data_IF_478628896449
#
_entry.id   IF_478628896449
#
_cell.length_a   1.000
_cell.length_b   1.000
_cell.length_c   1.000
_cell.angle_alpha   90.00
_cell.angle_beta   90.00
_cell.angle_gamma   90.00
#
_symmetry.space_group_name_H-M   'P 1'
#
loop_
_entity.id
_entity.type
_entity.pdbx_description
1 polymer ?
#
# COMPACT_ATOMS: atom_id res chain seq x y z
N UNK A 1 4.41 -4.00 5.60
CA UNK A 1 4.65 -4.97 6.18
C UNK A 1 5.63 -6.04 5.57
N UNK A 2 5.64 -6.71 4.16
CA UNK A 2 6.55 -7.68 3.44
C UNK A 2 7.75 -7.07 3.27
N UNK A 3 7.83 -6.04 2.93
CA UNK A 3 8.81 -5.42 2.77
C UNK A 3 10.07 -5.58 4.51
N UNK A 4 9.34 -4.77 5.26
CA UNK A 4 9.74 -5.14 6.91
C UNK A 4 10.16 -7.25 6.99
N UNK A 5 9.25 -7.62 6.45
CA UNK A 5 9.83 -8.77 7.00
C UNK A 5 11.41 -9.65 5.93
N UNK A 6 10.90 -8.64 4.50
CA UNK A 6 12.47 -8.55 3.94
C UNK A 6 13.61 -8.23 4.47
N UNK A 7 13.64 -6.99 5.03
CA UNK A 7 14.62 -6.28 5.50
C UNK A 7 15.16 -7.46 7.37
N UNK A 8 14.23 -7.79 8.05
CA UNK A 8 14.14 -8.69 8.34
C UNK A 8 15.01 -10.07 8.51
N UNK A 9 14.81 -10.54 7.20
CA UNK A 9 15.76 -11.58 6.91
C UNK A 9 17.11 -11.20 6.05
N UNK A 10 17.64 -9.45 6.07
CA UNK A 10 18.52 -9.54 5.73
C UNK A 10 19.00 -8.89 4.32
N UNK A 11 17.76 -8.70 3.67
CA UNK A 11 17.51 -8.14 2.46
C UNK A 11 17.14 -6.95 2.10
N UNK A 12 18.18 -5.87 1.18
CA UNK A 12 18.21 -4.72 0.58
C UNK A 12 16.67 -4.32 0.32
N UNK A 13 16.42 -3.36 0.78
CA UNK A 13 14.88 -2.95 0.90
C UNK A 13 15.03 -1.49 0.15
N UNK A 14 14.69 -1.52 -1.07
CA UNK A 14 14.59 0.27 -1.60
C UNK A 14 12.83 0.57 -1.68
N UNK A 15 12.79 2.18 -1.40
CA UNK A 15 11.72 2.55 -0.71
C UNK A 15 11.45 3.52 -2.07
N UNK A 16 11.13 2.99 -3.31
CA UNK A 16 10.75 3.58 -4.75
C UNK A 16 9.95 4.77 -4.07
N UNK A 17 10.56 6.06 -4.77
CA UNK A 17 9.32 7.35 -5.04
C UNK A 17 9.33 7.99 -6.41
N UNK A 18 7.69 7.78 -6.93
CA UNK A 18 7.62 7.78 -8.16
C UNK A 18 7.33 9.57 -8.31
N UNK A 19 8.19 10.16 -7.89
CA UNK A 19 8.23 11.40 -8.43
C UNK A 19 7.90 11.70 -9.68
N UNK A 20 9.02 11.16 -10.37
CA UNK A 20 9.24 11.47 -12.11
C UNK A 20 7.32 11.20 -12.89
N UNK A 21 6.90 10.01 -11.83
CA UNK A 21 5.99 9.11 -13.10
C UNK A 21 4.50 9.54 -12.20
N UNK A 22 4.47 10.88 -11.07
CA UNK A 22 3.80 11.01 -10.43
C UNK A 22 3.00 12.39 -11.72
N UNK A 23 4.22 12.84 -12.24
CA UNK A 23 3.65 14.06 -13.13
C UNK A 23 2.77 12.91 -14.69
N UNK A 24 2.70 12.21 -15.46
CA UNK A 24 2.33 11.12 -15.65
C UNK A 24 0.80 10.96 -15.41
N UNK A 25 0.77 10.70 -14.14
CA UNK A 25 -0.61 10.08 -13.36
C UNK A 25 -0.52 8.46 -13.45
N UNK A 26 -0.69 7.65 -12.32
CA UNK A 26 -1.12 6.29 -12.62
C UNK A 26 -2.62 6.13 -13.17
N UNK A 27 -2.84 5.67 -14.53
CA UNK A 27 -4.06 5.19 -14.61
C UNK A 27 -5.02 4.18 -14.25
N UNK A 28 -4.00 3.16 -13.77
CA UNK A 28 -4.52 2.07 -12.99
C UNK A 28 -6.04 1.80 -12.21
N UNK A 29 -6.76 1.02 -12.87
CA UNK A 29 -8.32 1.12 -12.39
C UNK A 29 -8.93 2.59 -12.31
N UNK A 30 -8.83 3.23 -13.43
CA UNK A 30 -9.74 4.42 -13.66
C UNK A 30 -10.53 4.58 -14.57
N UNK A 31 -11.22 5.52 -14.70
CA UNK A 31 -12.05 5.63 -16.16
C UNK A 31 -11.34 7.02 -16.83
N UNK A 32 -11.03 8.01 -15.65
CA UNK A 32 -10.99 9.20 -16.47
C UNK A 32 -9.02 9.33 -16.07
N UNK A 33 -7.98 10.22 -16.84
CA UNK A 33 -7.01 10.89 -16.39
C UNK A 33 -7.21 11.70 -15.03
N UNK A 34 -6.01 11.19 -14.62
CA UNK A 34 -5.41 12.34 -13.30
C UNK A 34 -4.96 13.50 -13.70
N UNK A 35 -5.39 14.65 -13.04
CA UNK A 35 -4.63 16.01 -13.38
C UNK A 35 -3.18 15.74 -12.99
N UNK A 36 -2.09 15.91 -13.43
CA UNK A 36 -1.00 15.91 -13.20
C UNK A 36 -0.41 16.50 -11.91
N UNK A 37 0.13 16.17 -10.62
CA UNK A 37 0.48 17.07 -9.56
C UNK A 37 1.99 17.91 -10.35
N UNK A 38 1.71 18.87 -9.29
CA UNK A 38 2.95 20.05 -9.08
C UNK A 38 4.45 19.72 -8.99
N UNK A 39 5.15 19.81 -9.27
CA UNK A 39 6.38 19.31 -7.82
C UNK A 39 6.52 19.47 -6.71
N UNK A 40 6.26 20.64 -6.64
CA UNK A 40 6.26 20.87 -4.87
C UNK A 40 5.07 19.96 -4.34
N UNK A 41 3.74 19.91 -4.67
CA UNK A 41 2.71 18.53 -4.20
C UNK A 41 3.64 17.21 -4.48
N UNK A 42 4.41 17.42 -5.30
CA UNK A 42 5.25 15.59 -5.41
C UNK A 42 6.37 15.44 -4.45
N UNK A 43 6.86 16.84 -3.81
CA UNK A 43 8.20 16.51 -3.24
C UNK A 43 7.29 16.55 -1.72
N UNK A 44 6.13 17.24 -1.54
CA UNK A 44 5.50 16.96 -0.31
C UNK A 44 4.83 15.85 0.29
N UNK A 45 4.34 15.26 -0.66
CA UNK A 45 4.03 13.95 -0.54
C UNK A 45 4.83 12.91 -0.48
N UNK A 46 5.86 13.12 -0.95
CA UNK A 46 7.20 12.15 -1.16
C UNK A 46 7.89 12.02 0.39
N UNK A 47 7.87 13.18 1.00
CA UNK A 47 8.35 13.55 2.62
C UNK A 47 7.61 12.48 3.57
N UNK A 48 6.31 13.09 3.46
CA UNK A 48 5.10 12.31 4.66
C UNK A 48 4.92 11.02 4.06
N UNK A 49 5.07 10.41 2.49
CA UNK A 49 5.12 8.57 2.24
C UNK A 49 6.35 8.39 3.12
N UNK A 50 7.72 9.17 2.75
CA UNK A 50 8.61 8.24 3.87
C UNK A 50 8.63 8.27 5.09
N UNK A 51 8.09 9.40 5.97
CA UNK A 51 7.80 9.71 7.43
C UNK A 51 6.39 8.33 8.16
N UNK A 52 5.81 8.15 7.16
CA UNK A 52 5.17 7.20 7.24
C UNK A 52 5.65 5.96 7.02
N UNK A 53 6.33 5.66 5.75
CA UNK A 53 7.15 4.41 5.60
C UNK A 53 7.94 3.82 6.47
N UNK A 54 8.87 4.85 7.58
CA UNK A 54 9.63 4.73 8.60
C UNK A 54 9.01 3.93 9.88
N UNK A 55 7.66 4.29 10.16
CA UNK A 55 7.30 4.13 11.20
C UNK A 55 6.85 2.15 11.24
N UNK A 56 7.16 1.56 9.88
CA UNK A 56 6.94 0.04 9.63
C UNK A 56 8.54 -0.01 9.11
N UNK A 57 9.02 0.50 8.26
CA UNK A 57 10.23 0.23 7.84
C UNK A 57 11.58 0.38 8.74
N UNK A 58 12.65 0.08 9.09
CA UNK A 58 13.58 0.18 9.59
C UNK A 58 14.36 1.24 8.45
N UNK A 59 14.27 2.72 8.95
CA UNK A 59 15.31 3.92 8.52
C UNK A 59 16.50 3.06 7.92
N UNK A 60 17.30 2.68 8.66
CA UNK A 60 18.90 2.57 8.52
C UNK A 60 19.21 1.30 7.36
N UNK A 61 17.99 1.05 7.30
CA UNK A 61 18.07 -0.38 6.25
C UNK A 61 17.39 -0.31 4.91
N UNK A 62 16.76 0.70 4.92
CA UNK A 62 15.57 0.93 3.60
C UNK A 62 16.52 2.35 2.61
N UNK A 63 16.56 2.15 1.73
CA UNK A 63 17.40 2.53 0.53
C UNK A 63 16.04 3.63 0.11
N UNK A 64 16.24 5.09 0.05
CA UNK A 64 15.38 5.44 -0.61
C UNK A 64 15.55 6.18 -1.72
N UNK A 65 14.62 6.02 -3.05
CA UNK A 65 15.32 6.42 -4.47
C UNK A 65 14.05 7.21 -5.13
N UNK A 66 14.41 8.06 -5.83
CA UNK A 66 13.72 9.13 -6.62
C UNK A 66 13.78 8.36 -7.89
N UNK A 67 12.30 8.03 -9.02
CA UNK A 67 12.69 7.83 -10.23
C UNK A 67 13.02 8.62 -10.90
N UNK A 68 13.00 9.87 -10.82
CA UNK A 68 13.40 10.91 -11.06
C UNK A 68 15.06 10.82 -11.49
N UNK A 69 15.80 10.77 -10.61
CA UNK A 69 17.54 10.57 -10.99
C UNK A 69 17.62 9.86 -12.07
N UNK A 70 16.57 8.51 -13.15
CA UNK A 70 16.74 8.28 -14.12
C UNK A 70 15.85 8.56 -15.12
N UNK A 71 14.97 9.05 -14.56
CA UNK A 71 13.98 9.21 -15.65
C UNK A 71 14.20 10.42 -16.53
N UNK A 72 14.81 11.66 -15.68
CA UNK A 72 15.25 13.31 -16.05
C UNK A 72 16.07 12.95 -17.30
N UNK A 73 17.42 11.91 -17.10
CA UNK A 73 18.49 11.59 -17.84
C UNK A 73 18.46 11.22 -18.87
N UNK A 74 17.09 10.13 -19.33
CA UNK A 74 16.64 9.71 -19.80
C UNK A 74 16.32 10.49 -21.67
N UNK A 75 15.90 11.20 -21.24
CA UNK A 75 15.82 12.31 -22.37
C UNK A 75 14.78 11.85 -23.65
N UNK A 76 14.54 13.05 -24.90
CA UNK A 76 13.43 12.18 -25.67
C UNK A 76 14.16 10.78 -26.48
N UNK A 77 15.41 10.96 -26.40
CA UNK A 77 15.83 9.93 -27.17
C UNK A 77 16.05 8.69 -27.09
N UNK A 78 16.23 8.48 -25.26
CA UNK A 78 15.94 7.01 -24.10
C UNK A 78 14.37 6.96 -24.35
N UNK A 79 13.81 8.30 -24.31
CA UNK A 79 11.84 7.59 -24.22
C UNK A 79 11.53 6.42 -25.68
N UNK A 80 12.16 7.42 -26.57
CA UNK A 80 11.66 6.47 -28.04
C UNK A 80 12.56 5.12 -27.99
N UNK A 81 14.00 5.41 -27.66
CA UNK A 81 14.51 3.76 -27.25
C UNK A 81 13.66 2.94 -26.05
N UNK A 82 12.98 3.11 -25.44
CA UNK A 82 12.21 2.76 -24.51
C UNK A 82 10.68 2.02 -24.56
N UNK A 83 10.51 3.17 -25.41
CA UNK A 83 9.13 2.76 -26.34
C UNK A 83 9.09 1.24 -27.36
N UNK A 84 10.53 1.59 -27.68
CA UNK A 84 10.69 1.16 -29.15
C UNK A 84 10.25 -0.69 -28.48
N UNK A 85 11.17 -0.73 -27.52
CA UNK A 85 10.71 -2.13 -26.20
C UNK A 85 9.65 -3.29 -26.12
N UNK A 86 8.72 -2.24 -26.04
CA UNK A 86 7.24 -2.93 -26.47
C UNK A 86 5.82 -2.41 -27.02
N UNK A 87 5.19 -3.33 -27.36
CA UNK A 87 4.09 -3.10 -28.27
C UNK A 87 3.20 -2.59 -27.45
N UNK A 88 2.13 -1.74 -28.67
CA UNK A 88 1.15 -1.30 -28.13
C UNK A 88 0.14 -2.42 -28.17
N UNK A 89 0.18 -3.33 -28.38
CA UNK A 89 -0.77 -4.27 -27.99
C UNK A 89 -0.58 -4.99 -26.99
N UNK A 90 0.59 -5.32 -26.03
CA UNK A 90 0.58 -5.38 -25.22
C UNK A 90 0.46 -4.48 -24.17
N UNK A 91 0.76 -3.38 -24.24
CA UNK A 91 0.24 -2.22 -23.63
C UNK A 91 -1.71 -2.32 -23.50
N UNK A 92 -2.52 -2.89 -24.79
CA UNK A 92 -3.87 -2.93 -24.51
C UNK A 92 -4.06 -4.24 -23.83
N UNK A 93 -3.32 -5.26 -23.35
CA UNK A 93 -3.81 -6.31 -22.57
C UNK A 93 -3.96 -5.84 -21.37
N UNK A 94 -3.60 -4.34 -20.97
CA UNK A 94 -3.91 -4.25 -19.35
C UNK A 94 -5.38 -3.51 -19.26
N UNK A 95 -6.16 -4.17 -18.42
CA UNK A 95 -7.38 -4.26 -18.09
C UNK A 95 -8.35 -2.86 -18.37
N UNK A 96 -7.58 -1.87 -17.70
CA UNK A 96 -8.42 -0.75 -18.04
C UNK A 96 -8.30 0.08 -19.73
N UNK A 97 -7.02 -0.39 -19.84
CA UNK A 97 -7.10 0.09 -21.58
C UNK A 97 -7.79 -0.47 -22.21
N UNK A 98 -7.68 -1.99 -22.57
CA UNK A 98 -8.50 -2.80 -22.74
C UNK A 98 -10.38 -2.60 -22.99
N UNK A 99 -10.84 -2.19 -21.34
CA UNK A 99 -12.05 -1.54 -21.26
C UNK A 99 -12.40 -0.28 -22.31
N UNK A 100 -11.28 0.75 -22.32
CA UNK A 100 -12.00 2.19 -22.55
C UNK A 100 -11.64 1.88 -24.14
N UNK A 101 -10.51 1.38 -24.80
CA UNK A 101 -10.41 1.43 -25.99
C UNK A 101 -11.72 0.48 -26.87
N UNK A 102 -12.20 -0.39 -26.25
CA UNK A 102 -13.20 -1.51 -26.57
C UNK A 102 -14.58 -0.34 -26.42
N UNK A 103 -14.60 0.17 -25.57
CA UNK A 103 -15.80 1.62 -25.24
C UNK A 103 -15.76 2.57 -26.16
N UNK A 104 -14.69 2.92 -26.86
CA UNK A 104 -14.44 4.40 -27.70
C UNK A 104 -14.08 5.37 -26.46
N UNK A 105 -13.71 4.59 -25.31
CA UNK A 105 -13.27 5.68 -24.50
C UNK A 105 -11.88 6.39 -24.64
N UNK A 106 -11.67 7.55 -24.73
CA UNK A 106 -9.99 8.44 -24.80
C UNK A 106 -8.77 7.55 -23.98
N UNK A 107 -8.05 7.79 -24.58
CA UNK A 107 -6.64 7.14 -23.71
C UNK A 107 -5.99 8.26 -24.72
N UNK A 108 -5.38 8.77 -23.72
CA UNK A 108 -3.90 9.81 -23.47
C UNK A 108 -2.62 9.42 -24.22
N UNK A 109 -2.05 9.66 -25.09
CA UNK A 109 -0.48 8.75 -25.17
C UNK A 109 -0.06 8.64 -23.99
N UNK A 110 0.13 9.91 -23.02
CA UNK A 110 0.87 9.92 -22.18
C UNK A 110 0.58 8.72 -21.07
N UNK A 111 -0.46 8.05 -21.18
CA UNK A 111 -1.21 7.00 -20.29
C UNK A 111 -0.59 6.04 -20.53
N UNK A 112 -0.20 5.89 -21.99
CA UNK A 112 0.44 4.51 -22.29
C UNK A 112 2.01 4.64 -21.92
N UNK A 113 2.82 5.52 -21.85
CA UNK A 113 3.83 5.65 -21.27
C UNK A 113 4.01 5.23 -20.00
N UNK A 114 2.96 5.65 -18.88
CA UNK A 114 3.35 5.07 -17.62
C UNK A 114 4.00 3.81 -17.47
N UNK A 115 3.29 2.56 -17.83
CA UNK A 115 3.87 1.51 -17.25
C UNK A 115 5.25 1.62 -17.82
N UNK A 116 5.64 1.93 -18.61
CA UNK A 116 6.72 1.63 -20.00
C UNK A 116 7.62 2.44 -18.63
N UNK A 117 7.74 3.68 -17.90
CA UNK A 117 8.36 4.28 -17.03
C UNK A 117 8.14 3.91 -15.69
N UNK A 118 6.93 3.06 -15.25
CA UNK A 118 7.54 2.29 -14.14
C UNK A 118 8.02 0.89 -14.23
N UNK A 119 8.23 0.61 -15.45
CA UNK A 119 9.16 -0.97 -15.97
C UNK A 119 10.48 -0.65 -16.45
N UNK A 120 10.97 0.60 -16.48
CA UNK A 120 12.35 1.14 -16.46
C UNK A 120 12.88 1.46 -15.10
N UNK A 121 12.02 1.61 -13.88
CA UNK A 121 12.74 1.98 -12.86
C UNK A 121 12.95 0.41 -12.24
N UNK A 122 12.58 -0.42 -12.92
CA UNK A 122 12.92 -1.80 -12.53
C UNK A 122 14.54 -2.53 -12.94
N UNK A 123 14.69 -1.41 -14.19
CA UNK A 123 15.57 -1.70 -15.31
C UNK A 123 17.14 -1.03 -14.74
N UNK A 124 16.00 0.16 -13.85
CA UNK A 124 17.22 1.26 -13.41
C UNK A 124 18.12 0.56 -12.30
N UNK A 125 17.20 0.35 -11.41
CA UNK A 125 17.41 -0.60 -10.24
C UNK A 125 18.26 -1.94 -10.30
N UNK A 126 17.66 -2.17 -11.43
CA UNK A 126 18.19 -4.01 -11.33
C UNK A 126 18.00 -4.54 -10.20
N UNK A 127 16.46 -4.57 -9.92
CA UNK A 127 15.77 -5.06 -8.94
C UNK A 127 15.47 -6.70 -9.25
N UNK A 128 15.97 -7.48 -7.87
CA UNK A 128 15.81 -9.13 -8.07
C UNK A 128 14.50 -9.62 -7.77
N UNK A 129 13.37 -8.75 -7.18
CA UNK A 129 11.82 -8.85 -6.44
C UNK A 129 11.33 -7.23 -6.96
N UNK A 130 10.31 -7.05 -7.43
CA UNK A 130 9.32 -6.00 -6.91
C UNK A 130 7.98 -6.35 -6.48
N UNK A 131 8.08 -5.91 -5.37
CA UNK A 131 6.81 -5.75 -4.50
C UNK A 131 5.62 -4.23 -4.81
N UNK A 132 4.57 -5.34 -5.04
CA UNK A 132 3.18 -4.09 -5.02
C UNK A 132 1.86 -4.80 -4.98
N UNK A 133 0.70 -4.36 -5.13
CA UNK A 133 -0.51 -4.33 -4.97
C UNK A 133 -0.57 -5.66 -5.93
N UNK A 134 -2.45 -6.50 -6.38
CA UNK A 134 -2.44 -7.05 -7.31
C UNK A 134 -2.81 -5.98 -8.70
N UNK A 135 -3.36 -4.85 -7.99
CA UNK A 135 -3.75 -3.94 -9.05
C UNK A 135 -2.53 -3.28 -9.69
N UNK A 136 -1.29 -3.92 -9.32
CA UNK A 136 -0.27 -3.11 -10.02
C UNK A 136 0.38 -4.54 -11.20
N UNK A 137 -0.05 -5.15 -11.35
CA UNK A 137 0.66 -6.72 -11.50
C UNK A 137 1.13 -6.67 -12.82
N UNK A 138 0.27 -5.75 -13.52
CA UNK A 138 0.80 -6.08 -14.98
C UNK A 138 1.94 -4.65 -15.08
N UNK A 139 1.97 -3.46 -14.75
CA UNK A 139 3.17 -2.92 -14.33
C UNK A 139 4.24 -3.49 -13.88
N UNK A 140 3.83 -4.49 -12.85
CA UNK A 140 5.38 -5.57 -12.38
C UNK A 140 5.82 -5.98 -13.38
N UNK A 141 4.93 -6.73 -14.26
CA UNK A 141 5.12 -7.64 -15.45
C UNK A 141 5.64 -6.73 -16.73
N UNK A 142 5.60 -5.27 -16.81
CA UNK A 142 6.24 -4.90 -17.76
C UNK A 142 7.71 -4.53 -17.30
N UNK A 143 8.10 -4.07 -16.19
CA UNK A 143 9.18 -4.27 -15.83
C UNK A 143 10.06 -5.37 -15.53
N UNK A 144 9.49 -6.70 -15.82
CA UNK A 144 10.52 -7.67 -15.83
C UNK A 144 10.17 -8.06 -17.21
N UNK A 145 9.87 -7.83 -18.22
CA UNK A 145 9.83 -7.64 -19.79
C UNK A 145 10.75 -6.76 -20.42
N UNK A 146 10.82 -5.76 -19.24
CA UNK A 146 11.41 -5.05 -19.91
C UNK A 146 13.45 -5.06 -19.49
N UNK A 147 13.26 -5.42 -18.38
CA UNK A 147 14.89 -6.02 -17.67
C UNK A 147 15.17 -7.38 -18.75
N UNK A 148 14.38 -7.65 -19.21
CA UNK A 148 15.13 -8.94 -20.10
C UNK A 148 15.11 -8.08 -21.91
N UNK A 149 14.97 -6.97 -21.98
CA UNK A 149 14.93 -6.01 -23.05
C UNK A 149 16.24 -5.67 -23.34
N UNK A 150 16.72 -5.65 -21.57
CA UNK A 150 18.08 -4.55 -22.03
C UNK A 150 19.12 -5.71 -20.97
N UNK A 151 18.88 -6.95 -21.28
CA UNK A 151 19.90 -8.16 -21.04
C UNK A 151 20.17 -8.22 -19.73
N UNK A 152 19.57 -7.68 -18.75
CA UNK A 152 19.14 -8.31 -17.38
C UNK A 152 18.38 -9.52 -16.97
N UNK A 153 18.69 -10.40 -16.05
CA UNK A 153 17.92 -11.02 -15.28
C UNK A 153 16.56 -10.78 -14.75
N UNK A 154 15.58 -11.12 -15.58
CA UNK A 154 13.87 -10.77 -14.76
C UNK A 154 13.89 -11.09 -13.81
N UNK A 155 13.36 -10.02 -12.73
CA UNK A 155 12.89 -10.01 -11.59
C UNK A 155 11.91 -10.74 -11.38
N UNK A 156 11.79 -11.51 -9.69
CA UNK A 156 10.73 -11.71 -9.44
C UNK A 156 9.52 -11.02 -8.94
N UNK A 157 8.27 -10.97 -8.98
CA UNK A 157 6.98 -9.76 -8.80
C UNK A 157 6.51 -10.69 -7.61
N UNK A 158 6.12 -9.97 -6.64
CA UNK A 158 5.28 -10.59 -5.54
C UNK A 158 3.83 -9.04 -5.31
N UNK A 159 3.03 -9.94 -5.73
CA UNK A 159 1.48 -9.10 -5.43
C UNK A 159 0.88 -8.84 -4.28
N UNK A 160 0.61 -8.49 -3.57
CA UNK A 160 -0.49 -8.55 -2.01
C UNK A 160 -1.31 -8.45 -2.17
N UNK A 161 -2.47 -8.96 -1.64
CA UNK A 161 -4.29 -8.52 -2.12
C UNK A 161 -4.41 -6.93 -1.58
N UNK A 162 -5.25 -6.10 -1.96
CA UNK A 162 -5.40 -5.08 -1.62
C UNK A 162 -5.98 -5.24 -0.44
N UNK A 163 -6.04 -4.26 0.43
CA UNK A 163 -6.66 -4.23 2.17
C UNK A 163 -7.93 -3.65 1.89
N UNK A 164 -9.04 -4.32 2.38
CA UNK A 164 -9.99 -3.31 2.05
C UNK A 164 -10.05 -2.51 3.75
N UNK A 165 -11.07 -1.78 3.86
CA UNK A 165 -10.96 -0.62 4.70
C UNK A 165 -12.35 -1.00 5.87
N UNK A 166 -12.83 -0.31 6.31
CA UNK A 166 -13.71 -0.29 8.06
C UNK A 166 -14.75 -1.13 7.34
N UNK A 167 -15.36 -1.07 6.12
CA UNK A 167 -17.02 -1.26 5.08
C UNK A 167 -16.11 -2.31 4.72
N UNK A 168 -15.20 -3.16 4.77
CA UNK A 168 -14.71 -4.84 4.42
C UNK A 168 -14.98 -4.80 2.90
N UNK A 169 -15.28 -4.23 2.08
CA UNK A 169 -15.74 -4.13 1.07
C UNK A 169 -14.74 -3.53 -0.21
N UNK A 170 -14.44 -1.86 -0.20
CA UNK A 170 -13.83 -1.23 -0.80
C UNK A 170 -12.35 -1.02 -0.18
N UNK A 171 -11.35 -0.89 -1.36
CA UNK A 171 -9.82 -0.51 -1.09
C UNK A 171 -9.63 0.54 0.17
N UNK A 172 -8.94 0.18 1.07
CA UNK A 172 -8.85 1.25 2.01
C UNK A 172 -8.11 2.73 1.49
N UNK A 173 -9.44 3.62 1.64
CA UNK A 173 -8.30 4.93 1.16
C UNK A 173 -9.08 6.22 2.15
N UNK A 174 -7.89 7.22 2.05
CA UNK A 174 -8.74 8.16 2.75
C UNK A 174 -9.98 9.26 2.08
N UNK A 175 -9.55 9.30 1.07
CA UNK A 175 -11.02 9.51 -0.13
C UNK A 175 -12.43 8.63 0.04
N UNK A 176 -12.42 7.63 0.46
CA UNK A 176 -13.79 6.76 1.19
C UNK A 176 -14.19 6.91 2.61
N UNK A 177 -13.23 7.73 3.20
CA UNK A 177 -13.25 7.64 4.99
C UNK A 177 -13.43 6.40 5.43
N UNK A 178 -13.07 5.27 4.63
CA UNK A 178 -13.36 3.88 5.35
C UNK A 178 -11.12 3.71 6.05
N UNK A 179 -10.58 4.10 6.21
CA UNK A 179 -9.09 3.98 6.72
C UNK A 179 -9.23 4.21 7.98
N UNK A 180 -7.98 3.29 8.79
CA UNK A 180 -7.50 3.64 9.75
C UNK A 180 -5.91 4.22 9.66
N UNK A 181 -5.70 5.48 10.10
CA UNK A 181 -4.67 6.04 9.97
C UNK A 181 -3.45 5.59 10.71
N UNK A 182 -2.33 5.40 10.21
CA UNK A 182 -1.30 4.53 10.97
C UNK A 182 -0.71 6.14 12.21
N UNK A 183 -0.73 7.28 11.91
CA UNK A 183 -0.66 8.68 12.39
C UNK A 183 -2.08 8.91 13.75
N UNK A 184 -2.96 8.30 13.42
CA UNK A 184 -4.30 8.82 14.21
C UNK A 184 -3.64 7.84 16.06
N UNK A 185 -4.32 8.42 17.06
CA UNK A 185 -3.89 8.17 18.11
C UNK A 185 -4.28 6.79 18.40
N UNK A 186 -3.96 5.98 19.65
CA UNK A 186 -4.38 4.91 19.95
C UNK A 186 -5.53 3.94 19.89
N UNK A 187 -6.20 5.38 21.16
CA UNK A 187 -7.51 5.53 21.29
C UNK A 187 -8.52 4.81 20.47
N UNK A 188 -8.18 5.57 19.36
CA UNK A 188 -8.62 5.65 17.87
C UNK A 188 -8.92 4.54 16.96
N UNK A 189 -7.63 4.41 16.88
CA UNK A 189 -6.75 3.45 16.12
C UNK A 189 -7.38 1.70 16.74
N UNK A 190 -7.43 1.60 18.20
CA UNK A 190 -7.84 0.55 18.63
C UNK A 190 -9.30 -0.24 18.54
N UNK A 191 -9.92 1.04 18.35
CA UNK A 191 -11.65 0.94 18.40
C UNK A 191 -11.85 1.01 16.72
N UNK A 192 -11.93 1.45 16.10
CA UNK A 192 -11.01 1.01 14.54
C UNK A 192 -11.11 -0.25 14.57
N UNK A 193 -9.69 -0.90 15.12
CA UNK A 193 -9.33 -2.07 14.58
C UNK A 193 -10.85 -3.26 14.52
N UNK A 194 -11.55 -2.77 16.22
CA UNK A 194 -12.41 -3.25 16.75
C UNK A 194 -14.12 -3.16 16.19
N UNK A 195 -13.63 -2.43 15.66
CA UNK A 195 -15.01 -2.53 14.36
C UNK A 195 -15.00 -2.77 13.18
N UNK A 196 -14.09 -3.73 13.11
CA UNK A 196 -14.52 -4.62 11.66
C UNK A 196 -15.24 -5.93 11.92
N UNK A 197 -15.50 -6.13 10.83
CA UNK A 197 -16.55 -7.15 11.01
C UNK A 197 -15.86 -8.75 11.03
N UNK A 198 -16.63 -9.80 12.04
CA UNK A 198 -15.26 -11.33 12.00
C UNK A 198 -14.98 -11.73 11.33
N UNK A 199 -15.60 -11.86 9.96
CA UNK A 199 -14.91 -12.61 8.68
C UNK A 199 -13.45 -11.74 8.34
N UNK A 200 -13.70 -10.33 8.29
CA UNK A 200 -13.03 -9.13 7.58
C UNK A 200 -11.66 -9.35 8.64
N UNK A 201 -11.72 -9.45 10.10
CA UNK A 201 -10.41 -9.40 11.18
C UNK A 201 -9.74 -11.27 10.63
N UNK A 202 -10.67 -12.27 10.24
CA UNK A 202 -9.27 -12.97 9.77
C UNK A 202 -8.30 -12.07 8.98
N UNK A 203 -8.96 -11.84 7.70
CA UNK A 203 -8.32 -11.53 6.36
C UNK A 203 -6.99 -10.52 6.58
N UNK A 204 -7.30 -9.87 7.71
CA UNK A 204 -6.48 -8.48 8.59
C UNK A 204 -5.40 -9.07 9.60
N UNK A 205 -5.76 -10.01 9.98
CA UNK A 205 -4.81 -11.18 10.71
C UNK A 205 -3.61 -11.54 9.89
N UNK A 206 -3.85 -12.10 8.25
CA UNK A 206 -3.40 -12.63 7.26
C UNK A 206 -2.76 -11.67 6.65
N UNK A 207 -3.09 -10.25 6.19
CA UNK A 207 -2.14 -9.18 5.69
C UNK A 207 -1.37 -8.22 6.79
N UNK A 208 -1.77 -8.06 8.26
CA UNK A 208 -1.44 -7.09 9.26
C UNK A 208 -0.76 -8.01 10.02
N UNK A 209 -0.97 -8.61 10.46
CA UNK A 209 -0.06 -9.34 11.82
C UNK A 209 1.16 -10.08 11.34
N UNK A 210 1.74 -10.15 12.17
CA UNK A 210 3.17 -10.95 12.38
C UNK A 210 3.47 -12.36 12.79
N UNK A 211 1.91 -12.35 13.37
CA UNK A 211 1.93 -13.85 13.44
C UNK A 211 2.38 -14.93 12.61
N UNK A 212 2.83 -16.25 13.27
CA UNK A 212 2.71 -16.95 12.35
C UNK A 212 1.34 -18.44 11.84
N UNK A 213 1.50 -18.23 10.64
CA UNK A 213 0.08 -18.85 10.03
C UNK A 213 -0.60 -19.89 10.86
N UNK A 214 0.02 -21.01 11.20
CA UNK A 214 -0.20 -21.78 12.00
C UNK A 214 -0.93 -20.94 13.24
N UNK A 215 -0.30 -20.05 13.90
CA UNK A 215 -1.07 -19.65 15.54
C UNK A 215 -2.40 -18.89 14.41
N UNK A 216 -2.70 -18.46 13.91
CA UNK A 216 -4.02 -17.81 13.32
C UNK A 216 -5.04 -18.53 13.00
N UNK A 217 -4.38 -19.92 12.78
CA UNK A 217 -5.24 -21.05 11.96
C UNK A 217 -5.63 -21.23 13.28
N UNK A 218 -4.65 -21.85 14.76
CA UNK A 218 -5.40 -22.35 15.67
C UNK A 218 -6.32 -20.99 16.18
N UNK A 219 -5.87 -19.95 16.88
CA UNK A 219 -6.76 -19.06 17.38
C UNK A 219 -8.24 -18.96 16.55
N UNK A 220 -8.30 -19.17 14.96
CA UNK A 220 -9.64 -19.31 14.00
C UNK A 220 -9.90 -20.41 14.51
N UNK A 221 -9.59 -21.95 14.67
CA UNK A 221 -10.66 -23.39 15.23
C UNK A 221 -11.16 -22.92 16.16
N UNK A 222 -10.40 -21.81 17.84
CA UNK A 222 -11.13 -22.16 19.22
C UNK A 222 -11.79 -21.16 18.83
N UNK A 223 -12.32 -20.04 18.29
CA UNK A 223 -13.34 -19.42 17.76
C UNK A 223 -14.58 -20.22 17.35
N UNK A 224 -14.24 -20.58 16.50
CA UNK A 224 -15.32 -21.88 15.83
C UNK A 224 -15.98 -22.82 16.58
N UNK A 225 -14.56 -23.22 17.71
CA UNK A 225 -14.89 -23.74 19.13
C UNK A 225 -15.97 -23.56 19.86
N UNK A 226 -15.86 -22.22 19.82
CA UNK A 226 -16.95 -21.11 20.87
C UNK A 226 -16.40 -19.83 21.42
N UNK A 227 -14.80 -19.85 21.08
CA UNK A 227 -14.38 -18.58 21.68
C UNK A 227 -15.04 -17.88 21.36
N UNK A 228 -15.38 -16.62 22.55
CA UNK A 228 -15.73 -15.20 21.60
C UNK A 228 -14.75 -14.72 20.28
N UNK A 229 -15.04 -14.19 19.40
CA UNK A 229 -14.36 -13.47 18.25
C UNK A 229 -13.75 -12.64 18.63
N UNK A 230 -15.10 -11.17 19.74
CA UNK A 230 -13.99 -10.26 20.18
C UNK A 230 -12.88 -10.70 20.32
N UNK A 231 -12.20 -11.71 21.41
CA UNK A 231 -11.07 -11.99 22.06
C UNK A 231 -10.21 -11.89 21.29
N UNK A 232 -9.98 -12.10 19.93
CA UNK A 232 -9.45 -12.51 19.10
C UNK A 232 -9.84 -10.93 18.16
N UNK A 233 -9.96 -10.30 17.93
CA UNK A 233 -10.13 -8.86 17.89
C UNK A 233 -9.28 -8.20 18.15
N UNK A 234 -9.43 -8.36 20.22
CA UNK A 234 -8.81 -7.21 20.87
C UNK A 234 -7.04 -7.89 20.60
N UNK A 235 -7.03 -9.15 20.12
CA UNK A 235 -5.66 -9.35 20.21
C UNK A 235 -5.19 -8.59 19.22
N UNK A 236 -5.64 -8.43 17.99
CA UNK A 236 -5.46 -7.85 16.78
C UNK A 236 -5.53 -6.49 17.05
N UNK A 237 -6.21 -5.89 17.36
CA UNK A 237 -6.11 -4.36 17.68
C UNK A 237 -4.96 -4.31 19.01
N UNK A 238 -4.70 -5.02 19.60
CA UNK A 238 -3.28 -4.78 20.78
C UNK A 238 -2.06 -4.80 19.32
N UNK A 239 -2.13 -5.49 18.76
CA UNK A 239 -0.78 -6.36 17.95
C UNK A 239 -0.31 -4.57 16.83
N UNK A 240 -1.76 -4.22 16.19
CA UNK A 240 -1.78 -3.52 15.14
C UNK A 240 -1.35 -1.99 16.05
N UNK A 241 -1.79 -1.87 17.29
CA UNK A 241 -1.82 -0.67 18.07
C UNK A 241 -0.45 -0.35 18.94
N UNK A 242 -0.15 -1.59 19.21
CA UNK A 242 1.42 -1.40 19.97
C UNK A 242 2.58 -1.16 18.58
N UNK A 243 2.19 -1.35 17.35
CA UNK A 243 3.30 -1.53 16.44
C UNK A 243 3.52 -0.12 16.07
N UNK A 244 2.31 0.52 15.91
CA UNK A 244 2.32 2.38 15.78
C UNK A 244 2.41 3.09 16.70
N UNK A 245 2.39 2.63 18.03
CA UNK A 245 2.55 3.50 19.50
C UNK A 245 3.90 2.70 20.22
N UNK A 246 2.91 1.88 21.15
CA UNK A 246 3.46 1.12 22.38
C UNK A 246 3.04 -0.07 22.68
N UNK A 247 3.29 -0.75 23.44
CA UNK A 247 2.62 -2.03 24.58
C UNK A 247 1.95 -1.42 25.28
N UNK A 248 2.08 -0.51 26.14
CA UNK A 248 1.24 0.71 26.97
C UNK A 248 0.26 1.14 26.21
N UNK A 249 0.28 2.07 25.56
CA UNK A 249 -0.51 2.91 24.64
C UNK A 249 -1.60 1.67 24.25
N UNK A 250 -1.22 0.33 23.55
CA UNK A 250 -2.48 -0.33 23.27
C UNK A 250 -3.10 -0.86 24.68
N UNK A 251 -2.36 -1.03 25.93
CA UNK A 251 -3.03 -1.20 26.90
C UNK A 251 -3.88 -0.13 27.48
N UNK A 252 -3.42 0.72 27.56
CA UNK A 252 -4.75 2.30 28.05
C UNK A 252 -5.61 2.02 26.87
N UNK A 253 -5.79 2.14 25.81
CA UNK A 253 -6.36 1.85 24.48
C UNK A 253 -7.46 0.86 24.81
N UNK A 254 -7.81 -0.46 25.02
CA UNK A 254 -7.95 -0.89 25.61
C UNK A 254 -8.88 -1.34 26.85
N UNK A 255 -8.13 -1.07 27.81
CA UNK A 255 -8.73 -0.17 29.38
C UNK A 255 -9.78 0.81 28.75
N UNK A 256 -9.38 2.08 28.04
CA UNK A 256 -10.65 2.77 27.66
C UNK A 256 -11.89 2.81 27.04
N UNK A 257 -11.14 1.59 25.97
CA UNK A 257 -12.59 0.88 25.23
C UNK A 257 -13.49 -0.07 26.28
N UNK A 258 -12.64 -0.75 27.39
CA UNK A 258 -13.52 -1.58 28.03
C UNK A 258 -14.36 -0.71 29.12
N UNK A 259 -13.77 0.35 28.95
CA UNK A 259 -14.61 1.59 30.24
C UNK A 259 -15.93 2.38 29.41
N UNK A 260 -15.84 2.94 28.52
CA UNK A 260 -16.53 3.24 27.55
C UNK A 260 -17.51 2.34 27.21
N UNK A 261 -17.07 0.95 26.72
CA UNK A 261 -18.12 -0.30 26.64
C UNK A 261 -19.37 -0.58 28.46
N UNK A 262 -18.59 0.38 29.19
CA UNK A 262 -19.39 -0.24 30.26
C UNK A 262 -19.77 0.91 30.63
N UNK A 263 -19.99 2.10 30.02
CA UNK A 263 -20.77 3.29 30.20
C UNK A 263 -20.37 4.28 30.45
N UNK A 264 -18.95 4.07 31.09
CA UNK A 264 -17.94 5.02 31.77
C UNK A 264 -18.02 6.92 30.92
N UNK A 265 -17.08 7.38 30.97
CA UNK A 265 -16.83 9.00 30.68
C UNK A 265 -15.41 8.77 29.82
N UNK A 266 -15.16 8.82 28.75
CA UNK A 266 -14.06 8.82 28.15
C UNK A 266 -13.04 10.27 29.24
N UNK A 267 -11.79 9.85 29.00
CA UNK A 267 -10.44 10.58 29.63
C UNK A 267 -10.61 11.53 29.32
N UNK A 268 -10.95 12.52 27.89
CA UNK A 268 -10.90 13.50 27.33
C UNK A 268 -12.12 13.94 26.50
N UNK A 269 -12.88 14.45 26.84
CA UNK A 269 -13.97 14.85 26.35
C UNK A 269 -13.86 16.23 25.51
N UNK A 270 -14.32 16.44 24.15
CA UNK A 270 -14.16 17.77 23.97
C UNK A 270 -15.21 18.41 23.89
N UNK A 271 -15.05 19.72 24.45
CA UNK A 271 -16.06 20.94 25.12
C UNK A 271 -16.50 21.50 23.91
N UNK A 272 -17.53 21.51 23.64
CA UNK A 272 -18.85 21.94 22.63
C UNK A 272 -19.37 23.33 23.32
N UNK A 273 -19.07 24.19 23.11
CA UNK A 273 -19.49 25.47 23.65
C UNK A 273 -20.77 25.66 22.60
N UNK A 274 -21.78 25.04 23.09
CA UNK A 274 -22.96 25.12 22.68
C UNK A 274 -23.68 27.22 22.08
N UNK A 275 -23.56 27.54 21.45
CA UNK A 275 -24.06 29.19 21.24
C UNK A 275 -25.46 28.95 20.65
#
# INVERSE_FOLDING_TARGET
NKMRQLQDLGHTVIFLIGDFTSMIGDPSGRNTTRPPLTREQIEANARTYYQQASLVLDPAKTEIRYNSEWSDALGTRGLIQLSAKYTLARLLERDDFTRRHKAGTPISIHELLYPLMQGYDSVALRSDLELGGTDQKFNLLVGRALQQEYGQEPQCILTMPLLEGLDGVEKMSKSKNNYIGITEDANSMFAKVLSISDEQMWRWFTLLSFRPDAEIAALRREVEAGRNPKDAKVMLAREITARFHSAAAADGAEADFQRRAAGGIPDEVPEVALS
#
